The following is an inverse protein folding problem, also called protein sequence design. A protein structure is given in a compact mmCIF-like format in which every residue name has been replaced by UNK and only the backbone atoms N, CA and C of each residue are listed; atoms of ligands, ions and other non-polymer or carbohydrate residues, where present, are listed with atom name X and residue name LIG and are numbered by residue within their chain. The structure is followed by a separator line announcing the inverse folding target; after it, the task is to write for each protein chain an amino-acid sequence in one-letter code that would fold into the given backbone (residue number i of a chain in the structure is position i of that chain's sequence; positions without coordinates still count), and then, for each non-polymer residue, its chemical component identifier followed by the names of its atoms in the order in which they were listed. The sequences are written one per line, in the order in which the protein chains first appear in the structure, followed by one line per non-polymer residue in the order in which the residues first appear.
data_IF_251753599580
#
_entry.id   IF_251753599580
#
_cell.length_a   1.000
_cell.length_b   1.000
_cell.length_c   1.000
_cell.angle_alpha   90.00
_cell.angle_beta   90.00
_cell.angle_gamma   90.00
#
_symmetry.space_group_name_H-M   'P 1'
#
loop_
_entity.id
_entity.type
_entity.pdbx_description
1 polymer ?
#
# COMPACT_ATOMS: atom_id res chain seq x y z
N UNK A 1 11.67 24.48 23.73
CA UNK A 1 11.95 24.08 25.18
C UNK A 1 13.34 23.22 25.06
N UNK A 2 14.00 24.17 25.92
CA UNK A 2 15.71 23.46 26.22
C UNK A 2 15.15 22.90 27.99
N UNK A 3 14.58 23.26 28.50
CA UNK A 3 14.60 22.79 29.44
C UNK A 3 15.83 21.30 30.45
N UNK A 4 16.08 20.63 29.71
CA UNK A 4 16.42 19.01 30.00
C UNK A 4 17.77 19.31 28.68
N UNK A 5 18.78 19.61 28.74
CA UNK A 5 20.10 19.70 28.08
C UNK A 5 20.54 18.32 26.66
N UNK A 6 19.21 17.30 26.89
CA UNK A 6 18.95 16.27 25.57
C UNK A 6 18.58 16.44 24.31
N UNK A 7 19.21 16.44 23.56
CA UNK A 7 18.76 16.69 22.48
C UNK A 7 17.98 15.12 21.71
N UNK A 8 16.72 15.60 21.42
CA UNK A 8 15.92 14.42 20.93
C UNK A 8 16.76 13.56 19.83
N UNK A 9 17.71 13.97 19.27
CA UNK A 9 18.11 13.35 18.03
C UNK A 9 19.21 12.51 18.78
N UNK A 10 19.74 12.83 19.71
CA UNK A 10 20.87 12.14 20.29
C UNK A 10 20.08 10.92 21.35
N UNK A 11 19.15 11.35 21.70
CA UNK A 11 18.77 10.13 22.91
C UNK A 11 17.49 9.35 22.22
N UNK A 12 17.71 9.33 20.20
CA UNK A 12 16.48 8.62 19.77
C UNK A 12 17.16 7.70 18.92
N UNK A 13 18.70 7.50 19.14
CA UNK A 13 19.34 7.12 18.45
C UNK A 13 19.46 5.12 18.06
N UNK A 14 20.12 4.40 17.53
CA UNK A 14 19.45 3.00 16.93
C UNK A 14 19.29 2.10 17.85
N UNK A 15 20.57 2.39 18.99
CA UNK A 15 20.45 1.52 19.93
C UNK A 15 19.45 1.67 21.31
N UNK A 16 19.00 2.94 21.56
CA UNK A 16 17.88 3.48 22.88
C UNK A 16 16.57 2.33 22.50
N UNK A 17 16.63 2.22 23.99
CA UNK A 17 15.11 1.65 24.36
C UNK A 17 14.11 2.16 23.73
N UNK A 18 14.27 3.67 24.10
CA UNK A 18 12.68 4.73 23.84
C UNK A 18 12.75 4.65 22.15
N UNK A 19 13.60 4.84 21.13
CA UNK A 19 13.21 3.72 20.04
C UNK A 19 12.33 2.78 19.77
N UNK A 20 12.41 1.32 20.49
CA UNK A 20 11.98 0.18 19.97
C UNK A 20 10.35 0.96 20.71
N UNK A 21 10.48 1.24 21.85
CA UNK A 21 9.06 1.72 22.43
C UNK A 21 8.42 2.72 21.83
N UNK A 22 8.98 3.54 21.24
CA UNK A 22 7.66 4.05 19.86
C UNK A 22 7.71 3.34 18.88
N UNK A 23 8.72 2.28 18.16
CA UNK A 23 7.95 1.77 17.45
C UNK A 23 7.03 0.70 17.53
N UNK A 24 7.05 0.29 18.90
CA UNK A 24 6.37 -0.75 19.30
C UNK A 24 4.81 -0.02 19.21
N UNK A 25 4.68 1.42 19.81
CA UNK A 25 3.52 1.98 19.47
C UNK A 25 3.26 2.73 18.04
N UNK A 26 3.87 2.78 17.27
CA UNK A 26 3.71 2.74 15.84
C UNK A 26 2.51 2.54 15.22
N UNK A 27 1.95 1.32 15.45
CA UNK A 27 0.87 0.97 14.64
C UNK A 27 -0.79 1.71 15.38
N UNK A 28 -0.60 1.98 16.77
CA UNK A 28 -1.92 2.41 17.20
C UNK A 28 -1.76 3.89 16.83
N UNK A 29 -0.63 5.41 16.59
CA UNK A 29 -0.75 6.07 16.42
C UNK A 29 0.43 6.82 15.72
N UNK A 30 0.42 6.31 14.44
CA UNK A 30 1.52 6.34 13.19
C UNK A 30 1.41 8.07 12.74
N UNK A 31 0.68 8.73 12.82
CA UNK A 31 0.52 9.93 12.63
C UNK A 31 1.50 11.05 13.81
N UNK A 32 1.08 10.25 15.00
CA UNK A 32 1.73 10.94 15.82
C UNK A 32 3.42 11.31 15.82
N UNK A 33 3.31 9.96 15.77
CA UNK A 33 4.83 9.41 16.09
C UNK A 33 5.91 9.78 14.59
N UNK A 34 5.19 9.99 13.74
CA UNK A 34 5.31 10.25 12.35
C UNK A 34 5.91 11.57 12.47
N UNK A 35 4.96 12.46 12.80
CA UNK A 35 4.78 14.17 13.03
C UNK A 35 6.00 14.56 14.10
N UNK A 36 6.33 13.53 15.36
CA UNK A 36 6.95 13.88 16.27
C UNK A 36 8.96 13.58 15.27
N UNK A 37 8.35 12.59 14.82
CA UNK A 37 9.97 12.46 14.13
C UNK A 37 10.26 13.25 13.30
N UNK A 38 9.36 14.22 12.47
CA UNK A 38 9.36 15.30 11.99
C UNK A 38 9.92 16.70 12.19
N UNK A 39 8.90 16.44 13.01
CA UNK A 39 9.53 18.11 14.08
C UNK A 39 10.95 17.81 14.66
N UNK A 40 11.38 17.02 14.83
CA UNK A 40 12.91 16.72 15.66
C UNK A 40 14.03 16.14 14.52
N UNK A 41 13.28 15.91 12.84
CA UNK A 41 14.21 15.56 11.91
C UNK A 41 14.96 14.19 12.06
N UNK A 42 14.23 13.28 13.11
CA UNK A 42 14.38 11.54 13.21
C UNK A 42 14.30 10.69 12.27
N UNK A 43 15.46 10.39 11.21
CA UNK A 43 14.70 9.73 9.93
C UNK A 43 14.78 8.28 10.41
N UNK A 44 15.30 7.83 11.41
CA UNK A 44 15.38 6.50 11.94
C UNK A 44 14.03 5.87 12.68
N UNK A 45 12.99 7.09 13.23
CA UNK A 45 11.56 6.55 12.98
C UNK A 45 10.94 6.91 12.15
N UNK A 46 11.22 7.90 11.43
CA UNK A 46 10.28 8.38 9.91
C UNK A 46 10.24 7.29 9.40
N UNK A 47 11.29 6.46 8.97
CA UNK A 47 11.31 5.25 7.91
C UNK A 47 10.55 4.26 8.49
N UNK A 48 10.80 3.66 9.46
CA UNK A 48 9.60 2.32 9.62
C UNK A 48 8.12 3.27 10.18
N UNK A 49 7.47 4.23 10.62
CA UNK A 49 6.37 5.17 11.02
C UNK A 49 5.62 5.26 9.68
N UNK A 50 6.35 5.22 8.43
CA UNK A 50 5.79 5.53 7.35
C UNK A 50 5.24 4.50 6.47
N UNK A 51 5.47 3.39 6.54
CA UNK A 51 4.90 2.07 6.24
C UNK A 51 3.50 1.88 6.96
N UNK A 52 3.20 2.31 8.24
CA UNK A 52 2.16 2.71 8.68
C UNK A 52 1.28 3.79 7.97
N UNK A 53 1.54 4.52 7.93
CA UNK A 53 1.01 5.43 7.40
C UNK A 53 0.16 5.30 5.75
N UNK A 54 0.95 4.64 4.82
CA UNK A 54 0.12 3.93 3.93
C UNK A 54 -1.02 4.05 3.46
N UNK A 55 -1.65 3.10 4.61
CA UNK A 55 -3.31 3.15 5.17
C UNK A 55 -4.27 3.79 5.47
N UNK A 56 -3.65 5.13 5.72
CA UNK A 56 -4.40 6.31 6.31
C UNK A 56 -4.82 7.58 5.57
N UNK A 57 -5.89 7.60 5.44
CA UNK A 57 -6.30 8.53 5.02
C UNK A 57 -5.49 10.04 4.83
N UNK A 58 -5.19 10.21 3.63
CA UNK A 58 -4.56 11.92 3.62
C UNK A 58 -5.63 12.91 4.43
N UNK A 59 -6.82 12.66 4.21
CA UNK A 59 -7.57 14.53 4.98
C UNK A 59 -7.53 14.25 6.60
N UNK A 60 -6.63 12.83 7.00
CA UNK A 60 -6.68 13.15 8.92
C UNK A 60 -5.42 14.20 8.86
N UNK A 61 -5.01 14.70 8.04
CA UNK A 61 -3.69 15.37 7.95
C UNK A 61 -4.51 16.97 8.41
N UNK A 62 -4.22 17.08 9.72
CA UNK A 62 -4.69 18.59 10.03
C UNK A 62 -3.49 19.78 9.52
N UNK A 63 -3.75 20.85 9.47
CA UNK A 63 -2.66 22.04 9.49
C UNK A 63 -1.72 22.42 10.45
N UNK A 64 -2.38 21.62 12.05
CA UNK A 64 -1.69 21.54 13.22
C UNK A 64 -0.13 20.39 13.22
N UNK A 65 -1.14 19.21 12.77
CA UNK A 65 -0.19 18.08 12.19
C UNK A 65 0.88 18.79 11.04
N UNK A 66 0.66 18.86 9.83
CA UNK A 66 1.34 19.75 8.85
C UNK A 66 2.45 20.39 9.22
N UNK A 67 2.04 21.97 10.08
CA UNK A 67 2.81 22.65 11.01
C UNK A 67 4.30 21.54 11.53
N UNK A 68 3.59 20.79 12.33
CA UNK A 68 4.11 19.99 13.76
C UNK A 68 5.66 18.98 13.09
N UNK A 69 4.79 18.37 12.36
CA UNK A 69 6.17 17.63 11.14
C UNK A 69 7.01 18.19 10.10
N UNK A 70 6.54 19.76 9.44
CA UNK A 70 7.57 20.35 8.40
C UNK A 70 7.17 19.76 6.97
N UNK A 71 7.36 20.64 6.53
CA UNK A 71 7.16 21.01 5.08
C UNK A 71 8.05 19.81 4.35
N UNK A 72 8.96 19.19 4.39
CA UNK A 72 10.05 18.27 4.28
C UNK A 72 9.68 17.03 4.48
N UNK A 73 8.85 16.45 5.22
CA UNK A 73 8.53 15.51 5.96
C UNK A 73 6.87 14.90 5.35
N UNK A 74 6.17 16.14 5.34
CA UNK A 74 5.01 16.50 4.53
C UNK A 74 5.05 16.24 2.86
N UNK A 75 6.08 16.16 2.27
CA UNK A 75 6.69 16.33 1.03
C UNK A 75 6.53 15.13 0.80
N UNK A 76 7.94 14.27 1.86
CA UNK A 76 7.62 12.70 1.75
C UNK A 76 7.10 12.02 1.57
N UNK A 77 6.28 11.81 2.37
CA UNK A 77 4.82 11.50 2.67
C UNK A 77 4.01 11.38 1.65
N UNK A 78 3.39 12.95 0.88
CA UNK A 78 3.02 12.98 -0.17
C UNK A 78 3.28 11.94 -1.59
N UNK A 79 5.23 12.51 -1.56
CA UNK A 79 5.56 12.00 -2.78
C UNK A 79 5.96 9.92 -2.58
N UNK A 80 5.81 9.89 -1.64
CA UNK A 80 5.50 8.01 -1.02
C UNK A 80 4.03 7.21 -1.63
N UNK A 81 2.74 8.53 -1.21
CA UNK A 81 1.72 8.08 -1.80
C UNK A 81 1.65 7.65 -3.19
N UNK A 82 2.29 9.46 -3.99
CA UNK A 82 1.97 9.75 -5.35
C UNK A 82 3.07 8.48 -6.00
N UNK A 83 3.79 8.33 -5.84
CA UNK A 83 5.12 6.87 -6.37
C UNK A 83 4.41 5.74 -6.22
N UNK A 84 3.96 4.97 -5.14
CA UNK A 84 2.87 4.12 -4.77
C UNK A 84 2.08 4.10 -5.81
N UNK A 85 0.89 5.11 -5.90
CA UNK A 85 -0.20 4.66 -7.31
C UNK A 85 0.71 5.29 -8.37
N UNK A 86 1.58 5.86 -8.74
CA UNK A 86 2.05 5.70 -10.17
C UNK A 86 3.08 4.34 -10.52
N UNK A 87 3.09 3.73 -9.99
CA UNK A 87 3.81 2.59 -9.85
C UNK A 87 2.75 1.59 -9.76
N UNK A 88 1.95 1.29 -9.24
CA UNK A 88 0.35 0.77 -9.67
C UNK A 88 0.06 1.19 -10.76
N UNK A 89 -0.47 2.40 -11.35
CA UNK A 89 -0.55 2.42 -12.77
C UNK A 89 -0.13 2.08 -13.33
N UNK A 90 1.36 1.84 -13.45
CA UNK A 90 2.32 1.53 -14.53
C UNK A 90 1.74 -0.17 -14.51
N UNK A 91 2.28 -0.76 -13.33
CA UNK A 91 1.76 -2.10 -13.49
C UNK A 91 0.91 -2.64 -14.11
N UNK A 92 -0.46 -2.06 -13.91
CA UNK A 92 -1.49 -2.01 -14.38
C UNK A 92 -1.82 -1.59 -15.74
N UNK A 93 -0.99 -0.77 -16.29
CA UNK A 93 -1.08 -0.40 -17.48
C UNK A 93 -0.86 -1.49 -18.86
N UNK A 94 -0.35 -2.38 -18.23
CA UNK A 94 0.37 -3.85 -18.52
C UNK A 94 -0.65 -4.65 -19.10
N UNK A 95 -1.45 -5.12 -20.36
CA UNK A 95 -2.50 -6.19 -20.12
C UNK A 95 -1.55 -7.43 -20.37
N UNK A 96 -2.67 -8.59 -19.84
CA UNK A 96 -2.13 -10.02 -20.01
C UNK A 96 -1.73 -9.74 -21.03
N UNK A 97 -0.77 -11.21 -21.37
CA UNK A 97 -0.45 -11.79 -23.14
C UNK A 97 -0.84 -12.41 -23.52
N UNK A 98 -1.58 -12.30 -24.83
CA UNK A 98 -2.50 -13.43 -25.54
C UNK A 98 -1.57 -14.87 -25.71
N UNK A 99 -2.79 -15.74 -25.74
CA UNK A 99 -2.03 -17.09 -25.88
C UNK A 99 -2.08 -17.25 -27.39
N UNK A 100 -1.34 -18.82 -28.19
CA UNK A 100 -1.52 -18.74 -29.78
C UNK A 100 -2.86 -19.01 -29.94
N UNK A 101 -3.37 -18.46 -31.05
CA UNK A 101 -4.82 -19.35 -31.82
C UNK A 101 -5.56 -20.57 -31.64
N UNK A 102 -6.43 -20.90 -30.74
CA UNK A 102 -6.83 -22.62 -30.49
C UNK A 102 -8.19 -22.14 -31.29
N UNK A 103 -8.75 -24.05 -31.78
CA UNK A 103 -9.86 -23.91 -32.35
C UNK A 103 -11.08 -23.64 -31.21
N UNK A 104 -10.94 -23.18 -30.31
CA UNK A 104 -12.10 -22.82 -29.17
C UNK A 104 -12.10 -21.04 -28.96
N UNK A 105 -11.16 -20.67 -29.32
CA UNK A 105 -10.46 -18.97 -29.11
C UNK A 105 -9.85 -17.94 -30.11
N UNK A 106 -10.96 -17.14 -30.68
CA UNK A 106 -10.68 -16.59 -31.89
C UNK A 106 -10.11 -15.53 -30.93
N UNK A 107 -9.38 -14.19 -32.07
CA UNK A 107 -8.75 -13.12 -31.87
C UNK A 107 -10.20 -12.36 -31.11
N UNK A 108 -11.30 -12.47 -31.27
CA UNK A 108 -12.31 -11.36 -30.94
C UNK A 108 -12.67 -11.72 -29.44
N UNK A 109 -12.51 -12.82 -29.22
CA UNK A 109 -12.47 -13.60 -27.97
C UNK A 109 -11.27 -13.02 -27.28
N UNK A 110 -10.03 -12.78 -28.12
CA UNK A 110 -8.94 -12.51 -27.15
C UNK A 110 -8.86 -10.45 -27.16
N UNK A 111 -9.83 -10.45 -27.95
CA UNK A 111 -10.17 -8.56 -27.60
C UNK A 111 -11.05 -8.71 -26.44
N UNK A 112 -12.15 -9.07 -25.97
CA UNK A 112 -12.84 -8.99 -25.12
C UNK A 112 -12.19 -9.38 -23.38
N UNK A 113 -11.18 -10.44 -23.42
CA UNK A 113 -10.37 -10.03 -22.47
C UNK A 113 -9.22 -8.87 -22.18
N UNK A 114 -9.10 -8.37 -23.36
CA UNK A 114 -8.12 -6.84 -23.20
C UNK A 114 -8.70 -5.40 -22.46
N UNK A 115 -10.46 -5.37 -23.07
CA UNK A 115 -11.49 -4.84 -22.85
C UNK A 115 -11.67 -5.04 -21.41
N UNK A 116 -11.77 -6.49 -21.17
CA UNK A 116 -12.29 -6.73 -19.58
C UNK A 116 -11.38 -6.21 -18.67
N UNK A 117 -10.14 -6.38 -18.82
CA UNK A 117 -8.52 -6.10 -18.52
C UNK A 117 -8.76 -4.40 -18.22
N UNK A 118 -8.81 -3.63 -19.09
CA UNK A 118 -9.11 -2.16 -19.34
C UNK A 118 -9.94 -1.59 -18.48
N UNK A 119 -11.23 -2.56 -18.48
CA UNK A 119 -12.97 -2.06 -17.43
C UNK A 119 -12.00 -2.39 -15.93
N UNK A 120 -11.20 -3.64 -15.67
CA UNK A 120 -11.14 -3.86 -14.68
C UNK A 120 -9.91 -2.92 -13.74
N UNK A 121 -8.87 -2.50 -14.60
CA UNK A 121 -7.92 -1.47 -14.28
C UNK A 121 -8.60 -0.10 -13.71
N UNK A 122 -9.62 0.63 -15.13
CA UNK A 122 -10.10 1.46 -14.52
C UNK A 122 -10.72 1.97 -13.34
N UNK A 123 -11.77 0.79 -12.91
CA UNK A 123 -12.78 0.48 -11.56
C UNK A 123 -11.57 0.71 -10.62
N UNK A 124 -10.45 0.10 -10.89
CA UNK A 124 -9.34 -0.29 -9.56
C UNK A 124 -9.00 1.33 -9.48
N UNK A 125 -8.39 2.35 -10.50
CA UNK A 125 -8.09 3.64 -11.01
C UNK A 125 -9.14 4.65 -9.85
N UNK A 126 -10.53 4.23 -10.22
CA UNK A 126 -11.16 5.10 -9.53
C UNK A 126 -11.15 4.72 -8.26
N UNK A 127 -11.05 3.40 -7.54
CA UNK A 127 -10.90 3.40 -5.97
C UNK A 127 -9.85 3.96 -5.41
N UNK A 128 -8.82 3.97 -6.25
CA UNK A 128 -7.97 4.57 -5.86
C UNK A 128 -7.88 6.22 -5.66
N UNK A 129 -8.34 6.55 -6.75
CA UNK A 129 -9.17 8.08 -6.86
C UNK A 129 -10.05 8.84 -5.74
N UNK A 130 -10.88 8.16 -5.47
CA UNK A 130 -11.93 8.50 -4.50
C UNK A 130 -11.58 8.11 -2.85
N UNK A 131 -10.05 8.37 -2.51
CA UNK A 131 -9.43 7.94 -1.68
C UNK A 131 -10.26 7.91 -0.18
N UNK A 132 -10.49 6.03 -0.97
CA UNK A 132 -11.39 5.12 0.29
C UNK A 132 -10.88 4.88 1.15
N UNK A 133 -10.69 5.10 2.69
CA UNK A 133 -12.16 4.97 3.44
C UNK A 133 -12.93 4.00 2.98
N UNK A 134 -12.39 3.05 3.62
CA UNK A 134 -13.18 1.51 4.10
C UNK A 134 -12.39 0.75 5.23
N UNK A 135 -12.93 1.76 6.72
CA UNK A 135 -12.68 0.74 7.66
C UNK A 135 -13.82 -0.37 7.14
N UNK A 136 -13.32 -1.50 6.77
CA UNK A 136 -13.53 -2.88 6.77
C UNK A 136 -13.09 -3.66 8.45
N UNK A 137 -13.89 -3.23 9.29
CA UNK A 137 -13.71 -3.34 10.65
C UNK A 137 -14.09 -5.39 10.56
N UNK A 138 -12.86 -5.97 10.22
CA UNK A 138 -12.81 -7.40 10.76
C UNK A 138 -11.94 -7.81 11.51
N UNK A 139 -11.75 -6.90 12.38
CA UNK A 139 -11.13 -7.35 13.95
C UNK A 139 -12.01 -8.25 14.79
N UNK A 140 -11.88 -9.62 14.31
CA UNK A 140 -12.67 -10.64 15.40
C UNK A 140 -11.86 -11.72 14.47
N UNK A 141 -11.82 -12.80 15.85
CA UNK A 141 -10.82 -14.06 15.28
C UNK A 141 -9.89 -14.01 14.66
N UNK A 142 -8.59 -13.66 15.23
CA UNK A 142 -7.19 -14.92 15.61
C UNK A 142 -6.37 -14.26 16.16
N UNK A 143 -6.16 -15.58 17.28
CA UNK A 143 -5.65 -15.70 18.34
C UNK A 143 -3.95 -15.00 18.73
N UNK A 144 -4.11 -14.63 20.26
CA UNK A 144 -3.15 -13.43 20.12
C UNK A 144 -1.89 -14.14 21.05
N UNK A 145 -1.43 -15.01 20.53
CA UNK A 145 -0.15 -15.47 21.15
C UNK A 145 0.83 -15.87 20.28
N UNK A 146 2.12 -15.58 19.87
CA UNK A 146 3.39 -16.00 19.51
C UNK A 146 3.55 -16.05 17.68
N UNK A 147 3.20 -14.70 17.45
CA UNK A 147 4.27 -14.58 16.14
C UNK A 147 5.21 -13.18 16.09
N UNK A 148 5.45 -12.46 16.83
CA UNK A 148 6.03 -10.95 16.94
C UNK A 148 7.24 -10.86 16.45
N UNK A 149 7.38 -11.07 15.04
CA UNK A 149 8.08 -10.51 14.07
C UNK A 149 7.98 -10.89 12.25
N UNK A 150 7.12 -11.60 12.32
CA UNK A 150 6.61 -12.03 11.09
C UNK A 150 5.32 -11.31 10.68
N UNK A 151 4.56 -10.68 11.37
CA UNK A 151 3.25 -10.01 11.08
C UNK A 151 3.59 -8.28 10.56
N UNK A 152 4.60 -7.73 10.41
CA UNK A 152 5.00 -6.58 10.04
C UNK A 152 4.64 -6.25 8.78
N UNK A 153 4.52 -7.11 7.55
CA UNK A 153 3.98 -7.30 6.33
C UNK A 153 2.44 -7.75 5.85
N UNK A 154 1.90 -7.82 6.59
CA UNK A 154 0.54 -8.27 7.16
C UNK A 154 -0.70 -7.14 6.73
N UNK A 155 -0.77 -5.60 7.65
CA UNK A 155 -1.06 -4.25 7.48
C UNK A 155 -0.89 -3.61 5.81
N UNK A 156 -1.82 -4.60 4.97
CA UNK A 156 -1.79 -4.13 3.13
C UNK A 156 -3.03 -2.37 3.38
N UNK A 157 -2.22 -1.99 2.86
CA UNK A 157 -3.04 -0.93 2.23
C UNK A 157 -3.82 -1.26 0.50
N UNK A 158 -4.75 -0.68 0.70
CA UNK A 158 -5.93 -1.51 -0.82
C UNK A 158 -5.41 -2.54 -1.18
N UNK A 159 -5.25 -3.64 -0.55
CA UNK A 159 -5.23 -4.73 -0.57
C UNK A 159 -5.20 -5.52 -1.81
N UNK A 160 -4.02 -6.56 -1.74
CA UNK A 160 -4.15 -7.34 -2.63
C UNK A 160 -5.53 -8.13 -3.24
N UNK A 161 -6.62 -8.18 -1.99
CA UNK A 161 -7.92 -8.37 -2.34
C UNK A 161 -8.57 -7.34 -2.89
N UNK A 162 -8.36 -6.16 -2.56
CA UNK A 162 -9.05 -5.53 -3.68
C UNK A 162 -8.82 -5.55 -4.81
N UNK A 163 -7.74 -5.75 -5.58
CA UNK A 163 -7.58 -5.68 -6.54
C UNK A 163 -7.81 -6.96 -7.67
N UNK A 164 -7.87 -8.16 -6.34
CA UNK A 164 -8.58 -9.67 -7.12
C UNK A 164 -10.13 -9.46 -7.22
N UNK A 165 -10.47 -8.70 -6.23
CA UNK A 165 -12.18 -8.27 -6.12
C UNK A 165 -12.79 -7.70 -7.47
N UNK A 166 -11.91 -6.65 -7.96
CA UNK A 166 -12.18 -5.99 -9.18
C UNK A 166 -12.30 -7.02 -10.68
N UNK A 167 -11.60 -8.07 -10.52
CA UNK A 167 -11.12 -9.28 -11.38
C UNK A 167 -11.65 -10.14 -11.16
N UNK A 168 -12.17 -10.13 -9.97
CA UNK A 168 -13.55 -11.73 -9.86
C UNK A 168 -15.03 -11.82 -10.70
N UNK A 169 -15.15 -10.35 -11.22
CA UNK A 169 -16.64 -10.46 -12.29
C UNK A 169 -15.67 -10.50 -13.54
N UNK A 170 -14.59 -10.45 -14.05
CA UNK A 170 -14.18 -10.63 -15.48
C UNK A 170 -14.29 -12.21 -15.25
N UNK A 171 -13.49 -12.80 -14.85
CA UNK A 171 -13.45 -14.50 -14.31
C UNK A 171 -14.63 -15.40 -15.02
N UNK A 172 -15.91 -14.79 -14.50
CA UNK A 172 -16.91 -15.48 -15.11
C UNK A 172 -17.41 -15.01 -16.59
N UNK A 173 -16.94 -13.58 -17.21
CA UNK A 173 -17.49 -13.34 -18.49
C UNK A 173 -16.36 -14.09 -19.72
N UNK A 174 -15.20 -14.97 -19.07
CA UNK A 174 -14.45 -15.56 -19.82
C UNK A 174 -14.62 -17.06 -20.35
N UNK A 175 -15.03 -17.80 -21.48
CA UNK A 175 -15.61 -18.93 -21.78
C UNK A 175 -14.16 -19.87 -22.18
N UNK A 176 -13.11 -19.25 -22.07
CA UNK A 176 -11.70 -20.26 -22.52
C UNK A 176 -10.99 -20.22 -21.46
N UNK A 177 -10.24 -21.68 -20.95
CA UNK A 177 -9.84 -21.97 -20.26
C UNK A 177 -8.24 -20.97 -20.25
N UNK A 178 -7.86 -21.20 -21.56
CA UNK A 178 -6.28 -20.54 -21.95
C UNK A 178 -6.39 -19.21 -21.80
N UNK A 179 -7.45 -17.83 -21.44
CA UNK A 179 -7.16 -17.23 -21.24
C UNK A 179 -8.03 -16.83 -20.36
N UNK A 180 -7.88 -17.64 -19.32
CA UNK A 180 -8.14 -17.37 -18.01
C UNK A 180 -6.98 -18.19 -16.69
N UNK A 181 -6.29 -18.85 -17.90
CA UNK A 181 -4.75 -19.27 -17.39
C UNK A 181 -3.95 -17.96 -17.72
N UNK A 182 -3.73 -16.87 -19.11
CA UNK A 182 -3.26 -16.02 -19.14
C UNK A 182 -3.38 -14.78 -17.97
N UNK A 183 -4.53 -14.87 -17.75
CA UNK A 183 -5.43 -13.30 -16.91
C UNK A 183 -5.02 -14.21 -15.29
N UNK A 184 -4.76 -15.51 -14.97
CA UNK A 184 -4.27 -15.84 -13.53
C UNK A 184 -2.54 -15.30 -13.43
N UNK A 185 -1.98 -16.08 -14.60
CA UNK A 185 -0.45 -15.77 -14.24
C UNK A 185 0.16 -14.21 -14.25
N UNK A 186 -0.49 -13.30 -15.25
CA UNK A 186 -0.69 -11.89 -15.24
C UNK A 186 -1.02 -10.85 -13.91
N UNK A 187 -2.41 -11.50 -13.28
CA UNK A 187 -2.62 -11.19 -12.16
C UNK A 187 -1.73 -11.44 -11.22
N UNK A 188 -0.76 -12.82 -10.86
CA UNK A 188 0.07 -13.14 -9.97
C UNK A 188 1.48 -12.07 -10.28
N UNK A 189 1.46 -11.99 -11.53
CA UNK A 189 3.03 -10.98 -11.62
C UNK A 189 2.78 -9.97 -10.77
N UNK A 190 1.42 -9.52 -11.09
CA UNK A 190 0.82 -7.61 -10.54
C UNK A 190 1.17 -7.78 -9.24
N UNK A 191 0.89 -9.10 -8.52
CA UNK A 191 0.51 -9.37 -7.08
C UNK A 191 1.83 -8.94 -6.73
N UNK A 192 3.02 -9.91 -7.15
CA UNK A 192 4.62 -10.08 -6.98
C UNK A 192 4.97 -8.86 -7.52
N UNK A 193 5.26 -8.08 -8.06
CA UNK A 193 5.22 -6.45 -8.56
C UNK A 193 5.08 -5.95 -7.66
N UNK A 194 3.31 -5.69 -7.21
CA UNK A 194 3.01 -4.57 -6.06
C UNK A 194 4.14 -4.86 -4.56
N UNK A 195 4.09 -6.12 -3.91
CA UNK A 195 5.06 -6.50 -2.85
C UNK A 195 6.12 -5.76 -3.06
N UNK A 196 6.91 -5.86 -3.78
CA UNK A 196 8.46 -5.20 -3.92
C UNK A 196 8.00 -3.73 -4.04
N UNK A 197 7.60 -3.36 -4.25
CA UNK A 197 7.17 -1.62 -3.90
C UNK A 197 7.60 -1.27 -2.43
N UNK A 198 8.57 -0.46 -2.56
CA UNK A 198 8.77 0.54 -1.78
C UNK A 198 7.16 1.02 -0.62
N UNK A 199 7.82 0.46 0.76
CA UNK A 199 6.20 1.56 1.24
C UNK A 199 7.41 2.47 2.92
N UNK A 200 8.52 2.50 2.17
CA UNK A 200 9.45 3.69 3.23
C UNK A 200 9.48 4.80 2.38
N UNK A 201 9.65 6.08 3.04
CA UNK A 201 10.32 7.47 3.16
C UNK A 201 12.21 6.79 2.80
#
# INVERSE_FOLDING_TARGET
MPEYALTPKELIDANHPLLHLLLAHAPLRPLDIYALAGHHGIEHLAKPTSSHLLSLSLHHITDALAARMGTTYLRRLFLLHKSRTDTLKQILAQTPRFHPLTRLCDFEAQKKLTRAWALGTTRLAWKLRAGTSRLTRRALDFDWTLKFVFCFSHFLDTSTQDIKDVFVPLTTKLGCDDCMEKLKERLQDVLETWALVDCTI
#
